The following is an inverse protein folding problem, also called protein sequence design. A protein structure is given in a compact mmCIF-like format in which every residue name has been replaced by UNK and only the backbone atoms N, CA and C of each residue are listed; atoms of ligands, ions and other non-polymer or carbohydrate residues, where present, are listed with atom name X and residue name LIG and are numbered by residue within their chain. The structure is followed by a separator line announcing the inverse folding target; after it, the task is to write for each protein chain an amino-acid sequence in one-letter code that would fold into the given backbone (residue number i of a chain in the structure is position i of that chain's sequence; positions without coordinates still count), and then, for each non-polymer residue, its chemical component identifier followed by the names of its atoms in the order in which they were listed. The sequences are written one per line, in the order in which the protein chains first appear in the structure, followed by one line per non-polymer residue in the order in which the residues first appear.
data_IF_853053816108
#
_entry.id   IF_853053816108
#
_cell.length_a   1.000
_cell.length_b   1.000
_cell.length_c   1.000
_cell.angle_alpha   90.00
_cell.angle_beta   90.00
_cell.angle_gamma   90.00
#
_symmetry.space_group_name_H-M   'P 1'
#
loop_
_entity.id
_entity.type
_entity.pdbx_description
1 polymer ?
#
# COMPACT_ATOMS: atom_id res chain seq x y z
N UNK A 1 8.40 23.64 -5.11
CA UNK A 1 6.99 23.88 -5.34
C UNK A 1 6.36 23.44 -3.81
N UNK A 2 5.67 24.23 -3.19
CA UNK A 2 5.13 23.37 -1.86
C UNK A 2 4.09 22.37 -2.49
N UNK A 3 3.96 21.23 -1.98
CA UNK A 3 3.43 19.76 -2.40
C UNK A 3 2.14 19.95 -1.71
N UNK A 4 0.93 19.69 -2.64
CA UNK A 4 -0.50 19.66 -1.93
C UNK A 4 -0.28 18.74 -0.40
N UNK A 5 -0.66 18.16 0.75
CA UNK A 5 -0.58 17.92 2.21
C UNK A 5 -1.83 16.93 2.06
N UNK A 6 -2.02 15.52 2.72
CA UNK A 6 -3.28 15.03 2.62
C UNK A 6 -3.30 14.59 4.56
N UNK A 7 -4.86 14.19 4.70
CA UNK A 7 -4.76 14.24 6.10
C UNK A 7 -5.24 12.80 5.99
N UNK A 8 -5.63 12.22 4.89
CA UNK A 8 -5.40 10.34 4.77
C UNK A 8 -4.86 10.06 3.50
N UNK A 9 -4.19 8.84 3.65
CA UNK A 9 -3.22 8.38 2.53
C UNK A 9 -3.85 6.91 2.27
N UNK A 10 -4.57 6.47 1.30
CA UNK A 10 -4.80 4.75 1.34
C UNK A 10 -3.10 4.53 0.38
N UNK A 11 -2.84 3.24 0.42
CA UNK A 11 -1.77 2.85 -0.57
C UNK A 11 -1.73 0.96 -0.67
N UNK A 12 -1.73 0.57 -1.93
CA UNK A 12 -2.01 -0.60 -1.78
C UNK A 12 -0.47 -0.92 -3.35
N UNK A 13 0.66 -0.84 -2.31
CA UNK A 13 1.69 -1.05 -3.02
C UNK A 13 1.79 -2.21 -4.00
N UNK A 14 2.32 -2.46 -4.97
CA UNK A 14 2.20 -3.46 -6.02
C UNK A 14 3.75 -4.33 -5.81
N UNK A 15 3.59 -5.01 -4.49
CA UNK A 15 4.91 -5.83 -4.14
C UNK A 15 5.11 -6.77 -4.81
N UNK A 16 7.05 -6.57 -5.13
CA UNK A 16 7.09 -7.70 -5.69
C UNK A 16 6.77 -9.35 -5.20
N UNK A 17 6.16 -9.92 -5.91
CA UNK A 17 5.93 -11.37 -5.77
C UNK A 17 7.04 -12.25 -6.27
N UNK A 18 7.69 -12.82 -4.95
CA UNK A 18 8.86 -13.80 -5.36
C UNK A 18 7.46 -14.96 -5.29
N UNK A 19 7.79 -15.33 -6.68
CA UNK A 19 7.32 -17.14 -6.18
C UNK A 19 8.29 -17.90 -5.66
N UNK A 20 7.87 -18.45 -4.89
CA UNK A 20 8.77 -19.58 -3.94
C UNK A 20 8.50 -21.11 -3.99
N UNK A 21 9.34 -21.73 -4.85
CA UNK A 21 9.27 -23.17 -4.58
C UNK A 21 8.98 -24.40 -5.90
N UNK A 22 9.15 -25.37 -6.09
CA UNK A 22 9.19 -26.32 -7.27
C UNK A 22 8.18 -26.43 -8.00
N UNK A 23 7.12 -25.44 -7.78
CA UNK A 23 5.90 -25.00 -8.61
C UNK A 23 6.30 -24.27 -9.31
N UNK A 24 6.93 -23.64 -9.60
CA UNK A 24 7.42 -22.05 -10.61
C UNK A 24 7.55 -22.96 -11.52
N UNK A 25 8.28 -24.18 -11.25
CA UNK A 25 8.57 -25.31 -12.49
C UNK A 25 7.56 -26.01 -13.23
N UNK A 26 6.52 -26.54 -12.62
CA UNK A 26 5.53 -27.78 -12.91
C UNK A 26 4.43 -26.89 -13.80
N UNK A 27 4.24 -25.28 -13.37
CA UNK A 27 3.38 -25.03 -14.14
C UNK A 27 4.00 -23.48 -14.82
N UNK A 28 4.40 -24.06 -16.53
CA UNK A 28 5.29 -22.84 -17.23
C UNK A 28 4.73 -21.70 -17.31
N UNK A 29 3.54 -21.29 -16.46
CA UNK A 29 3.16 -19.98 -16.60
C UNK A 29 3.55 -19.23 -15.36
N UNK A 30 4.88 -18.97 -14.97
CA UNK A 30 4.82 -17.61 -14.42
C UNK A 30 3.91 -16.61 -15.21
N UNK A 31 3.00 -16.86 -14.44
CA UNK A 31 2.03 -14.93 -14.57
C UNK A 31 3.00 -13.85 -14.02
N UNK A 32 3.68 -13.61 -15.11
CA UNK A 32 3.41 -11.97 -14.58
C UNK A 32 2.84 -11.17 -14.21
N UNK A 33 2.74 -10.33 -13.53
CA UNK A 33 1.79 -9.58 -13.13
C UNK A 33 1.75 -8.68 -14.14
N UNK A 34 0.25 -8.73 -14.53
CA UNK A 34 -0.42 -7.53 -15.80
C UNK A 34 -0.02 -5.61 -15.46
N UNK A 35 1.20 -5.60 -14.28
CA UNK A 35 1.10 -4.25 -13.78
C UNK A 35 2.69 -4.39 -13.46
N UNK A 36 3.48 -2.98 -13.33
CA UNK A 36 4.64 -3.27 -12.66
C UNK A 36 4.82 -3.47 -11.71
N UNK A 37 5.61 -4.37 -10.78
CA UNK A 37 6.08 -4.06 -9.49
C UNK A 37 7.09 -3.26 -9.03
N UNK A 38 7.58 -3.22 -7.89
CA UNK A 38 8.13 -2.19 -7.00
C UNK A 38 8.57 -3.21 -5.97
N UNK A 39 9.99 -2.87 -6.07
CA UNK A 39 10.99 -3.79 -4.64
C UNK A 39 10.51 -3.29 -3.25
N UNK A 40 10.71 -3.67 -1.97
CA UNK A 40 10.96 -2.66 -0.81
C UNK A 40 11.13 -1.61 -0.74
N UNK A 41 12.25 -1.37 -1.38
CA UNK A 41 12.88 -0.02 -1.20
C UNK A 41 13.09 0.75 -2.05
N UNK A 42 12.38 0.47 -3.22
CA UNK A 42 12.01 1.62 -4.27
C UNK A 42 10.51 1.74 -3.50
N UNK A 43 9.30 1.36 -2.66
CA UNK A 43 8.72 1.37 -1.37
C UNK A 43 9.14 2.75 -0.94
N UNK A 44 9.76 2.10 0.24
CA UNK A 44 10.44 3.05 1.24
C UNK A 44 11.03 4.50 0.62
N UNK A 45 11.33 4.48 -0.54
CA UNK A 45 11.63 5.72 -1.36
C UNK A 45 10.67 6.45 -1.49
N UNK A 46 9.43 5.91 -1.74
CA UNK A 46 8.43 6.86 -2.13
C UNK A 46 8.93 8.25 -0.73
N UNK A 47 8.59 9.49 -1.52
CA UNK A 47 8.82 10.76 -0.40
C UNK A 47 7.19 11.05 0.22
N UNK A 48 6.31 10.05 0.60
CA UNK A 48 5.25 9.88 1.58
C UNK A 48 5.29 10.82 2.71
N UNK A 49 6.68 10.94 3.33
CA UNK A 49 6.70 11.75 4.77
C UNK A 49 6.29 13.51 4.26
N UNK A 50 6.65 13.67 2.81
CA UNK A 50 5.99 15.13 2.21
C UNK A 50 4.76 15.26 2.39
N UNK A 51 4.04 14.45 2.24
CA UNK A 51 2.55 14.61 1.32
C UNK A 51 1.43 14.30 2.54
N UNK A 52 2.06 13.88 3.39
CA UNK A 52 1.77 13.93 4.92
C UNK A 52 1.30 15.16 5.77
N UNK A 53 0.14 15.74 6.25
CA UNK A 53 0.00 16.49 7.00
C UNK A 53 -0.09 16.07 8.40
N UNK A 54 0.40 17.31 9.65
CA UNK A 54 0.27 16.73 11.14
C UNK A 54 -0.94 15.83 11.28
N UNK A 55 -1.08 14.65 12.07
CA UNK A 55 -2.05 14.04 12.18
C UNK A 55 -2.55 13.19 11.53
N UNK A 56 -2.08 13.06 9.94
CA UNK A 56 -2.22 12.16 8.60
C UNK A 56 -2.55 10.79 9.20
N UNK A 57 -3.62 9.66 8.56
CA UNK A 57 -4.05 8.54 8.71
C UNK A 57 -3.25 8.13 7.79
N UNK A 58 -2.72 6.79 7.61
CA UNK A 58 -1.99 5.82 6.91
C UNK A 58 -2.36 4.47 6.48
N UNK A 59 -3.50 3.99 5.90
CA UNK A 59 -4.32 2.70 5.37
C UNK A 59 -3.24 1.84 4.46
N UNK A 60 -2.05 1.11 5.06
CA UNK A 60 -1.29 0.39 3.71
C UNK A 60 -1.54 -0.70 4.31
N UNK A 61 -1.95 -1.41 2.62
CA UNK A 61 -2.47 -2.38 2.09
C UNK A 61 -1.13 -3.43 1.92
N UNK A 62 -1.58 -4.82 2.60
CA UNK A 62 -0.42 -5.92 2.41
C UNK A 62 -0.65 -6.98 2.74
N UNK A 63 -0.18 -8.17 1.97
CA UNK A 63 -0.29 -9.74 2.10
C UNK A 63 0.45 -10.08 3.27
N UNK A 64 -0.11 -11.88 3.87
CA UNK A 64 1.04 -12.06 4.77
C UNK A 64 2.44 -12.03 4.38
N UNK A 65 2.62 -12.59 2.84
CA UNK A 65 4.12 -12.42 2.77
C UNK A 65 5.11 -11.02 3.22
N UNK A 66 4.52 -10.05 2.96
CA UNK A 66 4.99 -8.60 2.87
C UNK A 66 4.75 -7.93 4.70
N UNK A 67 4.09 -8.74 5.11
CA UNK A 67 3.52 -8.09 6.45
C UNK A 67 4.76 -7.35 7.28
N UNK A 68 6.11 -7.99 7.38
CA UNK A 68 7.05 -7.52 7.83
C UNK A 68 7.31 -6.44 7.77
N UNK A 69 7.76 -6.78 6.23
CA UNK A 69 8.37 -5.60 5.60
C UNK A 69 7.72 -4.14 5.41
N UNK A 70 6.09 -4.35 5.23
CA UNK A 70 4.51 -3.09 5.12
C UNK A 70 5.46 -2.12 6.82
N UNK A 71 5.50 -2.95 7.87
CA UNK A 71 5.67 -2.04 9.04
C UNK A 71 7.06 -1.63 8.58
N UNK A 72 8.13 -2.02 7.99
CA UNK A 72 9.32 -1.13 7.98
C UNK A 72 8.99 -0.22 7.03
N UNK A 73 8.13 0.05 5.71
CA UNK A 73 7.61 0.59 5.06
C UNK A 73 7.00 1.79 5.76
N UNK A 74 5.78 1.46 6.88
CA UNK A 74 5.38 2.16 7.59
C UNK A 74 6.07 3.38 8.14
N UNK A 75 7.13 2.78 9.19
CA UNK A 75 8.00 3.55 9.53
C UNK A 75 9.30 4.62 9.13
N UNK A 76 9.25 3.78 7.94
CA UNK A 76 10.42 4.74 6.77
C UNK A 76 9.37 5.95 6.30
N UNK A 77 8.48 6.25 6.01
CA UNK A 77 7.57 7.12 5.74
C UNK A 77 6.80 7.96 7.02
N UNK A 78 7.16 7.30 8.29
CA UNK A 78 7.02 8.64 9.54
C UNK A 78 5.92 8.47 10.38
N UNK A 79 5.19 7.21 9.93
CA UNK A 79 3.96 6.62 10.49
C UNK A 79 4.35 5.92 11.81
N UNK A 80 3.36 6.12 13.00
CA UNK A 80 3.54 5.31 14.09
C UNK A 80 2.04 4.46 13.97
N UNK A 81 2.68 2.94 13.99
CA UNK A 81 1.49 2.04 13.82
C UNK A 81 0.29 1.84 15.07
N UNK A 82 -0.74 2.02 14.53
CA UNK A 82 -2.14 1.30 16.10
C UNK A 82 -2.67 0.57 16.13
N UNK A 83 -3.00 -0.28 14.35
CA UNK A 83 -4.12 -1.56 14.33
C UNK A 83 -3.73 -1.98 13.44
N UNK A 84 -3.94 -3.29 13.18
CA UNK A 84 -3.80 -4.20 11.28
C UNK A 84 -5.55 -4.55 11.15
N UNK A 85 -5.76 -3.96 10.20
CA UNK A 85 -7.38 -4.45 9.74
C UNK A 85 -6.95 -5.18 8.82
N UNK A 86 -7.38 -6.88 9.32
CA UNK A 86 -7.57 -8.08 8.17
C UNK A 86 -8.69 -8.31 7.79
N UNK A 87 -9.11 -7.93 6.08
CA UNK A 87 -9.56 -8.41 5.23
C UNK A 87 -9.94 -10.03 5.49
N UNK A 88 -10.94 -10.32 5.54
CA UNK A 88 -11.52 -12.07 5.81
C UNK A 88 -11.96 -12.27 4.01
N UNK A 89 -11.41 -12.93 3.21
CA UNK A 89 -11.71 -13.37 1.98
C UNK A 89 -12.83 -14.93 2.12
N UNK A 90 -14.11 -14.55 1.22
CA UNK A 90 -14.64 -15.65 1.04
C UNK A 90 -13.63 -17.62 0.12
N UNK A 91 -12.79 -17.02 -0.08
CA UNK A 91 -11.99 -17.85 -0.94
C UNK A 91 -10.56 -17.37 -0.66
N UNK A 92 -9.45 -18.42 -1.16
CA UNK A 92 -8.07 -18.44 -1.23
C UNK A 92 -7.45 -19.69 -2.08
N UNK A 93 -5.98 -19.11 -2.09
CA UNK A 93 -4.97 -20.23 -2.70
C UNK A 93 -4.13 -20.75 -1.58
N UNK A 94 -3.49 -21.25 -1.84
CA UNK A 94 -2.09 -21.88 -0.97
C UNK A 94 -2.05 -23.15 -1.23
N UNK A 95 -1.01 -23.33 -0.94
CA UNK A 95 -0.11 -25.35 -0.78
C UNK A 95 -0.80 -25.68 0.72
N UNK A 96 0.13 -25.01 1.37
CA UNK A 96 0.46 -25.24 2.88
C UNK A 96 -0.64 -24.75 3.33
N UNK A 97 -1.26 -23.80 3.72
CA UNK A 97 -1.99 -22.75 4.16
C UNK A 97 -3.02 -21.94 2.55
N UNK A 98 -4.41 -22.08 2.59
CA UNK A 98 -5.28 -21.06 1.94
C UNK A 98 -4.85 -20.06 2.82
N UNK A 99 -4.59 -19.12 1.75
CA UNK A 99 -4.61 -17.69 2.19
C UNK A 99 -5.81 -17.22 2.00
N UNK A 100 -6.58 -16.75 3.00
CA UNK A 100 -8.01 -16.05 2.84
C UNK A 100 -7.86 -14.73 3.24
N UNK A 101 -6.82 -14.39 4.04
CA UNK A 101 -6.55 -12.74 4.23
C UNK A 101 -5.57 -12.11 3.82
N UNK A 102 -5.69 -10.84 3.63
CA UNK A 102 -4.78 -9.92 3.25
C UNK A 102 -4.99 -8.67 5.01
N UNK A 103 -4.43 -7.99 4.93
CA UNK A 103 -3.80 -6.66 5.96
C UNK A 103 -3.66 -5.52 5.37
N UNK A 104 -4.56 -4.39 5.75
CA UNK A 104 -4.63 -3.30 6.19
C UNK A 104 -3.74 -2.73 7.34
N UNK A 105 -2.45 -2.61 7.51
CA UNK A 105 -2.35 -1.57 8.74
C UNK A 105 -2.25 -0.33 8.69
N UNK A 106 -2.92 0.02 9.55
CA UNK A 106 -3.83 1.33 10.26
C UNK A 106 -2.18 2.05 10.96
N UNK A 107 -1.84 3.60 10.99
CA UNK A 107 -0.77 4.39 11.58
C UNK A 107 -1.17 5.47 11.53
N UNK A 108 -0.34 6.75 12.01
CA UNK A 108 -0.89 7.36 12.43
C UNK A 108 0.49 8.47 12.69
N UNK A 109 0.13 9.92 11.93
CA UNK A 109 1.64 11.36 11.56
C UNK A 109 1.66 11.69 13.06
N UNK A 110 2.29 12.09 13.88
CA UNK A 110 2.45 13.02 15.57
C UNK A 110 1.38 12.58 16.36
N UNK A 111 0.08 13.05 15.69
CA UNK A 111 -1.13 13.22 16.84
C UNK A 111 -2.15 12.01 16.16
N UNK A 112 -2.83 10.86 17.05
CA UNK A 112 -4.04 10.49 16.39
C UNK A 112 -5.36 10.91 16.65
N UNK A 113 -5.97 11.54 15.33
CA UNK A 113 -7.18 12.14 15.82
C UNK A 113 -8.48 11.58 14.83
N UNK A 114 -9.36 10.62 15.53
CA UNK A 114 -10.68 10.14 15.15
C UNK A 114 -11.38 11.19 14.70
N UNK A 115 -12.83 10.67 13.62
CA UNK A 115 -13.77 11.40 13.30
C UNK A 115 -14.58 10.72 14.20
N UNK A 116 -16.03 11.22 14.43
CA UNK A 116 -16.91 10.47 14.74
C UNK A 116 -16.97 8.93 15.31
N UNK A 117 -16.00 8.48 14.23
CA UNK A 117 -16.73 6.86 14.62
C UNK A 117 -16.20 6.27 15.62
N UNK A 118 -16.52 5.00 16.55
CA UNK A 118 -15.90 4.75 17.37
C UNK A 118 -16.13 3.09 17.34
N UNK A 119 -15.43 2.22 17.74
CA UNK A 119 -15.81 0.87 18.03
C UNK A 119 -16.18 0.34 16.27
N UNK A 120 -14.72 0.26 15.73
CA UNK A 120 -14.78 -0.14 14.25
C UNK A 120 -14.45 -1.35 14.54
N UNK A 121 -14.64 -2.95 14.34
CA UNK A 121 -13.68 -4.26 14.56
C UNK A 121 -12.64 -4.06 12.97
N UNK A 122 -11.42 -4.54 13.82
CA UNK A 122 -10.62 -5.19 13.12
C UNK A 122 -10.72 -6.24 11.79
N UNK A 123 -11.00 -6.75 12.49
CA UNK A 123 -11.85 -7.83 11.28
C UNK A 123 -12.76 -7.20 10.19
N UNK A 124 -12.84 -7.72 9.25
CA UNK A 124 -13.23 -7.03 7.75
C UNK A 124 -13.73 -8.06 6.90
N UNK A 125 -15.05 -8.25 6.38
CA UNK A 125 -16.11 -9.48 5.26
C UNK A 125 -16.23 -8.80 4.54
N UNK A 126 -15.78 -9.37 3.12
CA UNK A 126 -16.09 -8.59 2.05
C UNK A 126 -15.75 -9.48 0.87
N UNK A 127 -16.94 -9.82 -0.04
CA UNK A 127 -16.44 -10.10 -1.16
C UNK A 127 -15.23 -9.80 -1.88
N UNK A 128 -14.56 -10.93 -2.73
CA UNK A 128 -13.19 -10.20 -3.80
C UNK A 128 -14.20 -9.73 -4.76
N UNK A 129 -13.24 -8.88 -5.31
CA UNK A 129 -13.88 -7.50 -6.47
C UNK A 129 -13.58 -8.64 -7.86
N UNK A 130 -14.73 -8.26 -8.74
CA UNK A 130 -14.14 -8.58 -10.22
C UNK A 130 -12.71 -9.07 -10.61
N UNK A 131 -12.00 -7.07 -10.28
CA UNK A 131 -10.90 -7.09 -10.86
C UNK A 131 -9.71 -7.62 -9.76
N UNK A 132 -8.69 -8.08 -10.68
CA UNK A 132 -7.69 -8.74 -10.00
C UNK A 132 -7.08 -7.78 -9.27
N UNK A 133 -6.53 -7.96 -7.70
CA UNK A 133 -5.90 -7.00 -6.72
C UNK A 133 -7.00 -5.73 -6.27
N UNK A 134 -7.95 -5.81 -6.76
CA UNK A 134 -8.88 -4.93 -6.18
C UNK A 134 -9.67 -4.94 -5.33
N UNK A 135 -9.55 -4.24 -4.14
CA UNK A 135 -10.23 -3.69 -2.50
C UNK A 135 -12.02 -3.24 -2.92
N UNK A 136 -12.67 -4.32 -1.67
CA UNK A 136 -13.66 -4.03 -1.43
C UNK A 136 -14.40 -2.81 -1.28
N UNK A 137 -15.15 -1.97 -2.02
CA UNK A 137 -15.85 -0.81 -1.96
C UNK A 137 -15.90 0.00 -0.50
N UNK A 138 -16.63 -1.34 0.26
CA UNK A 138 -16.75 -0.89 1.80
C UNK A 138 -15.64 -1.05 2.49
N UNK A 139 -14.46 -1.08 2.37
CA UNK A 139 -13.27 -0.68 3.09
C UNK A 139 -13.41 0.73 2.98
N UNK A 140 -13.42 1.64 1.79
CA UNK A 140 -13.40 2.86 1.74
C UNK A 140 -14.36 3.47 2.07
N UNK A 141 -15.32 3.42 2.66
CA UNK A 141 -16.64 3.90 3.60
C UNK A 141 -15.86 3.56 4.54
N UNK A 142 -15.43 2.71 5.28
CA UNK A 142 -14.80 2.46 6.38
C UNK A 142 -13.63 3.86 6.51
N UNK A 143 -12.86 3.58 5.54
CA UNK A 143 -11.67 4.96 5.90
C UNK A 143 -12.56 6.09 6.15
N UNK A 144 -13.48 6.07 5.09
CA UNK A 144 -14.03 7.80 5.17
C UNK A 144 -15.10 7.53 6.66
N UNK A 145 -15.13 6.97 6.94
CA UNK A 145 -15.58 7.21 8.27
C UNK A 145 -15.04 7.71 9.79
N UNK A 146 -13.53 7.14 9.40
CA UNK A 146 -12.90 7.18 10.45
C UNK A 146 -11.79 8.51 10.76
N UNK A 147 -11.34 8.68 8.96
CA UNK A 147 -10.52 9.79 8.58
C UNK A 147 -10.39 10.69 7.73
N UNK A 148 -9.93 12.21 8.33
CA UNK A 148 -10.35 13.05 7.42
C UNK A 148 -10.78 13.14 6.07
N UNK A 149 -11.08 14.37 5.52
CA UNK A 149 -11.03 14.63 3.94
C UNK A 149 -9.67 15.10 3.82
N UNK A 150 -9.69 15.01 2.42
CA UNK A 150 -8.32 15.54 1.52
C UNK A 150 -7.19 14.35 1.78
N UNK A 151 -7.72 13.77 0.84
CA UNK A 151 -7.42 11.96 1.17
C UNK A 151 -7.27 11.67 -0.57
N UNK A 152 -5.58 10.99 -0.34
CA UNK A 152 -4.89 10.27 -1.41
C UNK A 152 -5.12 8.89 -1.33
N UNK A 153 -5.06 8.35 -2.60
CA UNK A 153 -4.91 6.59 -2.96
C UNK A 153 -3.64 7.03 -3.66
N UNK A 154 -2.73 6.31 -3.00
CA UNK A 154 -1.66 5.89 -3.92
C UNK A 154 -1.54 4.31 -4.86
N UNK A 155 -1.05 3.92 -6.02
CA UNK A 155 -1.19 3.11 -6.61
C UNK A 155 -2.50 2.91 -7.11
N UNK A 156 -3.59 4.13 -7.27
CA UNK A 156 -4.55 3.79 -7.48
C UNK A 156 -4.88 3.43 -9.01
N UNK A 157 -6.16 2.64 -9.55
CA UNK A 157 -6.40 1.82 -10.89
C UNK A 157 -7.83 2.55 -11.07
N UNK A 158 -8.26 3.39 -10.46
CA UNK A 158 -9.36 4.38 -11.33
C UNK A 158 -9.71 5.82 -9.80
N UNK A 159 -10.29 6.62 -10.65
CA UNK A 159 -10.42 7.93 -9.47
C UNK A 159 -11.40 7.67 -8.75
N UNK A 160 -12.13 8.50 -7.93
CA UNK A 160 -12.51 8.52 -6.85
C UNK A 160 -13.39 9.67 -6.20
N UNK A 161 -14.23 9.72 -6.42
CA UNK A 161 -14.67 11.09 -5.85
C UNK A 161 -14.24 11.51 -4.62
N UNK A 162 -14.12 13.05 -4.02
CA UNK A 162 -13.20 13.12 -2.47
C UNK A 162 -11.57 12.79 -3.21
N UNK A 163 -11.22 11.82 -3.48
CA UNK A 163 -9.88 11.19 -3.56
C UNK A 163 -8.52 12.37 -4.66
N UNK A 164 -7.61 12.42 -4.35
CA UNK A 164 -7.07 12.91 -5.12
C UNK A 164 -6.01 11.50 -5.24
N UNK A 165 -5.54 10.99 -6.79
CA UNK A 165 -4.82 9.49 -6.91
C UNK A 165 -3.32 10.06 -7.76
N UNK A 166 -2.62 8.55 -7.32
CA UNK A 166 -1.41 8.52 -7.97
C UNK A 166 -1.45 7.11 -8.53
N UNK A 167 -1.19 6.62 -9.40
CA UNK A 167 -0.94 5.13 -10.46
C UNK A 167 -0.68 5.06 -11.33
N UNK A 168 -0.37 4.00 -11.99
CA UNK A 168 0.16 3.97 -13.27
C UNK A 168 -1.16 3.49 -14.25
N UNK A 169 -2.56 3.19 -13.62
CA UNK A 169 -3.52 3.42 -14.38
C UNK A 169 -4.56 4.23 -14.51
N UNK A 170 -4.14 5.09 -13.75
CA UNK A 170 -5.13 6.35 -13.98
C UNK A 170 -4.19 7.59 -13.95
N UNK A 171 -4.64 8.02 -14.99
CA UNK A 171 -4.04 9.90 -14.84
C UNK A 171 -4.11 10.46 -13.44
N UNK A 172 -2.75 10.41 -13.03
CA UNK A 172 -2.54 11.06 -11.61
C UNK A 172 -2.68 12.80 -11.06
N UNK A 173 -3.19 13.31 -9.87
CA UNK A 173 -3.95 14.18 -9.87
C UNK A 173 -2.32 15.13 -9.08
N UNK A 174 -1.45 13.87 -8.70
CA UNK A 174 0.03 14.66 -7.93
C UNK A 174 1.12 13.85 -9.16
N UNK A 175 2.43 14.20 -8.70
CA UNK A 175 3.78 13.92 -9.34
C UNK A 175 4.42 13.50 -8.22
N UNK A 176 5.08 12.35 -7.87
CA UNK A 176 6.18 11.62 -7.05
C UNK A 176 7.30 12.22 -8.37
N UNK A 177 7.91 12.53 -7.79
CA UNK A 177 9.67 12.85 -8.90
C UNK A 177 10.29 11.41 -8.81
N UNK A 178 9.36 10.40 -9.25
CA UNK A 178 10.38 9.01 -9.57
C UNK A 178 11.32 8.84 -9.93
N UNK A 179 12.09 10.09 -10.56
CA UNK A 179 13.16 9.89 -11.43
C UNK A 179 14.15 10.33 -10.48
N UNK A 180 14.31 11.30 -9.34
CA UNK A 180 15.45 11.44 -8.28
C UNK A 180 14.82 10.00 -7.43
N UNK A 181 14.36 9.55 -7.22
CA UNK A 181 13.55 8.32 -6.29
C UNK A 181 14.98 7.27 -7.63
N UNK A 182 14.89 6.72 -8.17
CA UNK A 182 15.55 6.18 -9.51
C UNK A 182 16.84 6.55 -9.84
N UNK A 183 17.43 7.83 -9.67
CA UNK A 183 18.38 8.24 -9.59
C UNK A 183 19.36 7.83 -8.21
N UNK A 184 18.81 8.08 -6.94
CA UNK A 184 19.49 7.89 -6.03
C UNK A 184 19.63 6.42 -5.91
N UNK A 185 18.50 5.07 -6.08
CA UNK A 185 18.98 4.16 -6.17
C UNK A 185 19.77 3.63 -7.34
N UNK A 186 19.87 4.31 -8.24
CA UNK A 186 21.01 3.97 -9.13
C UNK A 186 22.10 3.81 -8.62
N UNK A 187 22.39 4.93 -7.89
CA UNK A 187 23.61 5.59 -7.10
C UNK A 187 23.98 4.98 -5.68
N UNK A 188 22.82 4.40 -4.91
CA UNK A 188 23.37 3.71 -4.01
C UNK A 188 23.19 2.49 -4.57
N UNK A 189 23.20 1.78 -5.82
CA UNK A 189 23.93 0.18 -6.09
C UNK A 189 25.27 0.59 -6.58
N UNK A 190 25.75 1.54 -7.47
CA UNK A 190 26.82 1.76 -8.04
C UNK A 190 27.61 2.09 -6.67
N UNK A 191 27.39 2.49 -5.53
CA UNK A 191 28.48 2.76 -4.57
C UNK A 191 28.88 1.33 -3.37
N UNK A 192 27.56 0.10 -3.37
CA UNK A 192 27.87 -0.61 -3.33
C UNK A 192 28.60 -2.17 -4.39
N UNK A 193 28.37 -1.90 -5.30
CA UNK A 193 29.26 -2.79 -6.31
C UNK A 193 30.70 -2.18 -6.53
N UNK A 194 31.12 -0.84 -6.13
CA UNK A 194 32.27 -0.52 -5.76
C UNK A 194 33.55 -0.34 -4.19
N UNK A 195 32.24 -1.26 -3.48
CA UNK A 195 33.22 -1.92 -2.05
C UNK A 195 33.32 -3.21 -2.40
N UNK A 196 33.32 -3.71 -3.27
CA UNK A 196 33.14 -5.39 -3.30
C UNK A 196 34.81 -5.62 -4.23
#
# INVERSE_FOLDING_TARGET
MKHKKYKTILADPCWEQKMAGKYATRHKRIRELPYPTMNVEQIKNLPIKDLAEEGCHLWLWTTNQFLKEAFEVMETWGFKYLTTITWVKPSGCGNWFVSRTQHCLFGYKDKCQFKKARYKPTVFFANIPKRHSEKPMEFYDLIESISDENRLELFARQKREGWDVWGNEVNSDIKLNSEEVKQEAMQSEARHSSQA
#
